data_IF_265557359919
#
_entry.id   IF_265557359919
#
_cell.length_a   1.000
_cell.length_b   1.000
_cell.length_c   1.000
_cell.angle_alpha   90.00
_cell.angle_beta   90.00
_cell.angle_gamma   90.00
#
_symmetry.space_group_name_H-M   'P 1'
#
loop_
_entity.id
_entity.type
_entity.pdbx_description
1 polymer ?
#
# COMPACT_ATOMS: atom_id res chain seq x y z
N UNK A 1 -0.84 2.77 -6.41
CA UNK A 1 -1.20 2.56 -7.76
C UNK A 1 -2.98 2.49 -7.00
N UNK A 2 -3.73 3.70 -7.75
CA UNK A 2 -5.50 2.89 -7.75
C UNK A 2 -5.94 1.93 -7.80
N UNK A 3 -5.94 0.85 -7.66
CA UNK A 3 -6.56 -0.14 -8.06
C UNK A 3 -8.50 0.12 -8.65
N UNK A 4 -8.87 -1.22 -9.40
CA UNK A 4 -10.42 -0.62 -9.88
C UNK A 4 -11.41 -1.05 -8.89
N UNK A 5 -11.12 -1.81 -7.70
CA UNK A 5 -11.94 -1.83 -6.44
C UNK A 5 -11.88 -0.61 -5.73
N UNK A 6 -11.04 -0.48 -5.25
CA UNK A 6 -11.06 1.34 -4.95
C UNK A 6 -11.94 2.24 -5.56
N UNK A 7 -11.58 2.35 -7.02
CA UNK A 7 -12.29 3.26 -7.37
C UNK A 7 -13.71 3.03 -7.51
N UNK A 8 -14.04 1.90 -7.91
CA UNK A 8 -15.35 1.44 -7.10
C UNK A 8 -16.08 2.00 -6.30
N UNK A 9 -15.18 1.14 -5.32
CA UNK A 9 -15.34 1.71 -3.78
C UNK A 9 -15.68 3.16 -3.62
N UNK A 10 -14.69 3.87 -3.87
CA UNK A 10 -15.13 5.34 -4.25
C UNK A 10 -16.41 6.38 -5.06
N UNK A 11 -16.81 6.07 -5.49
CA UNK A 11 -17.90 5.49 -6.26
C UNK A 11 -19.28 5.40 -5.42
N UNK A 12 -19.21 4.20 -4.92
CA UNK A 12 -20.32 3.45 -3.96
C UNK A 12 -20.27 5.14 -2.89
N UNK A 13 -19.33 5.10 -2.35
CA UNK A 13 -19.73 5.96 -1.27
C UNK A 13 -19.68 7.10 -1.67
N UNK A 14 -19.69 8.06 -3.08
CA UNK A 14 -20.00 9.35 -3.31
C UNK A 14 -21.74 9.18 -3.84
N UNK A 15 -22.02 7.87 -4.32
CA UNK A 15 -23.47 7.84 -4.79
C UNK A 15 -24.36 7.92 -3.56
N UNK A 16 -24.10 6.96 -2.65
CA UNK A 16 -24.33 7.35 -1.40
C UNK A 16 -24.85 8.20 -0.19
N UNK A 17 -23.86 9.69 -0.92
CA UNK A 17 -23.76 10.18 -0.04
C UNK A 17 -24.89 11.38 0.31
N UNK A 18 -25.49 12.02 0.96
CA UNK A 18 -26.53 12.64 1.41
C UNK A 18 -25.47 14.25 1.32
N UNK A 19 -25.47 14.97 -0.09
CA UNK A 19 -25.26 16.27 -0.28
C UNK A 19 -25.73 17.14 0.69
N UNK A 20 -27.32 16.91 0.70
CA UNK A 20 -28.01 18.06 2.13
C UNK A 20 -27.67 18.32 2.78
N UNK A 21 -27.45 17.09 4.05
CA UNK A 21 -26.75 17.07 5.05
C UNK A 21 -25.39 18.50 5.28
N UNK A 22 -24.61 18.39 4.36
CA UNK A 22 -24.10 19.61 4.14
C UNK A 22 -24.13 20.76 3.74
N UNK A 23 -25.25 21.10 2.87
CA UNK A 23 -26.13 22.18 2.67
C UNK A 23 -26.49 22.86 3.82
N UNK A 24 -27.36 21.75 4.87
CA UNK A 24 -28.02 22.59 6.00
C UNK A 24 -26.96 22.66 6.80
N UNK A 25 -25.98 22.11 7.12
CA UNK A 25 -24.61 22.35 7.99
C UNK A 25 -24.23 23.42 7.70
N UNK A 26 -24.28 24.13 6.04
CA UNK A 26 -23.59 25.29 6.03
C UNK A 26 -24.65 26.44 5.70
N UNK A 27 -25.84 26.13 6.38
CA UNK A 27 -26.65 27.34 6.19
C UNK A 27 -27.09 28.07 7.02
N UNK A 28 -26.98 29.61 7.43
CA UNK A 28 -27.58 29.76 8.51
C UNK A 28 -28.31 30.95 7.97
N UNK A 29 -29.20 31.26 8.66
CA UNK A 29 -30.41 32.04 8.32
C UNK A 29 -30.84 32.43 6.95
N UNK A 30 -30.91 31.28 6.55
CA UNK A 30 -31.84 30.72 5.01
C UNK A 30 -30.54 31.23 4.33
N UNK A 31 -29.66 31.39 4.66
CA UNK A 31 -28.16 31.60 3.24
C UNK A 31 -26.77 30.79 3.34
N UNK A 32 -26.70 30.51 2.26
CA UNK A 32 -25.74 28.77 2.17
C UNK A 32 -24.42 29.32 2.62
N UNK A 33 -23.64 29.68 3.29
CA UNK A 33 -21.81 30.13 2.93
C UNK A 33 -21.17 28.74 2.50
N UNK A 34 -20.83 29.21 1.24
CA UNK A 34 -20.55 28.68 0.05
C UNK A 34 -18.46 27.93 0.44
N UNK A 35 -18.12 29.37 1.37
CA UNK A 35 -16.69 28.45 1.53
C UNK A 35 -16.87 27.34 2.86
N UNK A 36 -17.99 27.40 3.72
CA UNK A 36 -18.28 26.53 4.62
C UNK A 36 -18.64 25.09 3.84
N UNK A 37 -19.69 24.91 2.75
CA UNK A 37 -19.78 24.27 2.46
C UNK A 37 -18.97 23.70 1.39
N UNK A 38 -17.92 24.03 0.62
CA UNK A 38 -17.15 23.45 -0.10
C UNK A 38 -15.79 23.17 0.69
N UNK A 39 -15.34 23.62 1.85
CA UNK A 39 -14.70 23.01 2.52
C UNK A 39 -15.09 21.94 3.51
N UNK A 40 -16.17 21.62 4.23
CA UNK A 40 -16.56 20.31 4.53
C UNK A 40 -17.25 19.17 3.36
N UNK A 41 -17.24 19.76 2.43
CA UNK A 41 -17.03 18.39 1.49
C UNK A 41 -16.13 18.52 0.79
N UNK A 42 -15.30 18.75 0.48
CA UNK A 42 -13.91 18.92 -0.57
C UNK A 42 -12.66 18.29 0.98
N UNK A 43 -12.80 18.88 2.07
CA UNK A 43 -11.42 18.91 2.71
C UNK A 43 -11.68 17.61 3.71
N UNK A 44 -13.08 17.89 4.37
CA UNK A 44 -13.70 16.66 5.25
C UNK A 44 -14.10 15.34 4.72
N UNK A 45 -15.20 15.48 3.34
CA UNK A 45 -15.80 14.30 3.62
C UNK A 45 -14.92 13.54 2.45
N UNK A 46 -14.07 14.44 1.17
CA UNK A 46 -13.51 14.00 0.25
C UNK A 46 -12.24 12.85 0.37
N UNK A 47 -11.63 13.77 1.71
CA UNK A 47 -10.43 13.43 2.10
C UNK A 47 -10.77 12.26 3.19
N UNK A 48 -11.80 11.88 3.82
CA UNK A 48 -12.12 10.93 4.48
C UNK A 48 -12.47 9.64 3.82
N UNK A 49 -13.18 9.66 2.45
CA UNK A 49 -13.54 8.20 1.72
C UNK A 49 -12.18 8.33 0.83
N UNK A 50 -10.85 8.74 0.62
CA UNK A 50 -10.00 8.56 0.26
C UNK A 50 -8.88 7.80 1.25
N UNK A 51 -8.63 8.38 2.32
CA UNK A 51 -8.19 7.64 3.45
C UNK A 51 -9.06 6.14 3.84
N UNK A 52 -10.49 5.75 3.51
CA UNK A 52 -10.97 4.73 4.18
C UNK A 52 -11.04 3.79 2.83
N UNK A 53 -10.58 4.10 1.54
CA UNK A 53 -10.93 3.11 0.00
C UNK A 53 -9.16 3.39 0.18
N UNK A 54 -8.43 3.85 0.20
CA UNK A 54 -6.69 3.88 0.52
C UNK A 54 -6.26 3.11 1.53
N UNK A 55 -6.00 1.79 1.59
CA UNK A 55 -5.56 0.74 2.18
C UNK A 55 -3.70 1.33 2.84
N UNK A 56 -3.89 2.24 3.74
CA UNK A 56 -2.37 2.52 4.27
C UNK A 56 -1.41 1.26 5.05
N UNK A 57 -0.96 0.50 4.12
CA UNK A 57 -0.05 -0.38 4.50
C UNK A 57 1.18 -0.13 5.37
N UNK A 58 1.60 0.00 6.95
CA UNK A 58 2.60 0.64 7.31
C UNK A 58 3.46 -1.06 7.39
N UNK A 59 5.26 -0.75 6.40
CA UNK A 59 5.90 -1.74 6.22
C UNK A 59 7.28 -1.04 7.49
N UNK A 60 7.27 -1.86 8.64
CA UNK A 60 8.42 -1.92 9.61
C UNK A 60 9.14 -2.77 9.56
N UNK A 61 10.40 -2.20 9.08
CA UNK A 61 11.86 -2.75 9.15
C UNK A 61 12.32 -2.63 10.55
N UNK A 62 12.89 -3.92 10.90
CA UNK A 62 13.52 -4.09 12.15
C UNK A 62 15.00 -4.10 12.27
N UNK A 63 15.74 -2.86 13.42
CA UNK A 63 17.46 -3.51 13.78
C UNK A 63 17.20 -4.80 14.20
N UNK A 64 17.19 -5.99 14.29
CA UNK A 64 17.14 -7.20 14.08
C UNK A 64 17.05 -7.90 12.72
N UNK A 65 16.83 -7.29 11.94
CA UNK A 65 17.00 -8.10 10.61
C UNK A 65 18.27 -8.46 9.94
N UNK A 66 18.43 -9.58 10.26
CA UNK A 66 19.46 -10.29 9.73
C UNK A 66 20.35 -9.66 8.91
N UNK A 67 21.57 -9.21 9.63
CA UNK A 67 23.20 -8.15 8.59
C UNK A 67 22.75 -9.02 7.35
N UNK A 68 23.06 -10.06 6.91
CA UNK A 68 23.00 -10.52 5.43
C UNK A 68 21.30 -10.29 4.54
N UNK A 69 20.59 -10.06 5.08
CA UNK A 69 18.96 -9.70 4.21
C UNK A 69 19.17 -7.87 3.88
N UNK A 70 20.15 -8.32 2.44
CA UNK A 70 19.70 -7.35 1.78
C UNK A 70 19.15 -7.31 0.61
N UNK A 71 19.05 -6.22 -0.06
CA UNK A 71 18.20 -6.04 -0.96
C UNK A 71 18.12 -6.77 -2.21
N UNK A 72 19.30 -7.36 -2.26
CA UNK A 72 19.47 -8.70 -3.17
C UNK A 72 18.50 -10.00 -2.69
N UNK A 73 18.94 -10.39 -1.76
CA UNK A 73 18.36 -11.71 -1.21
C UNK A 73 16.95 -10.91 -1.15
N UNK A 74 16.43 -9.78 -0.84
CA UNK A 74 15.03 -9.29 -0.81
C UNK A 74 14.33 -9.71 -2.24
N UNK A 75 14.83 -9.43 -3.23
CA UNK A 75 15.08 -9.42 -4.98
C UNK A 75 14.18 -10.78 -4.88
N UNK A 76 15.21 -11.92 -4.44
CA UNK A 76 14.85 -13.25 -5.13
C UNK A 76 13.97 -13.91 -4.06
N UNK A 77 13.72 -13.17 -2.89
CA UNK A 77 12.47 -14.00 -2.16
C UNK A 77 10.97 -13.14 -2.91
N UNK A 78 11.61 -12.46 -3.64
CA UNK A 78 10.14 -11.69 -4.35
C UNK A 78 10.33 -12.53 -5.53
N UNK A 79 11.10 -12.61 -6.78
CA UNK A 79 11.21 -13.77 -7.76
C UNK A 79 10.44 -14.74 -7.34
N UNK A 80 10.96 -15.71 -6.02
CA UNK A 80 10.84 -16.77 -5.91
C UNK A 80 8.68 -16.72 -5.03
N UNK A 81 8.11 -15.97 -4.74
CA UNK A 81 7.04 -15.97 -4.24
C UNK A 81 6.20 -15.33 -6.34
N UNK A 82 6.71 -15.18 -6.96
CA UNK A 82 5.96 -14.74 -8.22
C UNK A 82 6.04 -16.10 -8.71
N UNK A 83 7.23 -16.52 -8.95
CA UNK A 83 7.26 -17.68 -9.49
C UNK A 83 6.42 -19.10 -9.15
N UNK A 84 5.90 -19.06 -7.65
CA UNK A 84 4.87 -19.67 -7.01
C UNK A 84 3.83 -19.35 -7.32
N UNK A 85 3.34 -18.21 -7.67
CA UNK A 85 1.88 -17.64 -8.01
C UNK A 85 1.89 -17.55 -9.06
N UNK A 86 2.77 -18.21 -10.34
CA UNK A 86 2.49 -18.02 -11.44
C UNK A 86 2.19 -19.46 -11.73
N UNK A 87 2.93 -20.77 -10.83
CA UNK A 87 2.29 -21.68 -11.11
C UNK A 87 3.20 -22.35 -12.10
N UNK A 88 4.43 -22.04 -12.60
CA UNK A 88 5.38 -22.38 -12.95
C UNK A 88 6.64 -23.19 -12.09
N UNK A 89 6.62 -24.99 -12.13
CA UNK A 89 7.32 -25.60 -11.59
C UNK A 89 9.28 -25.40 -11.76
N UNK A 90 9.00 -25.12 -12.96
CA UNK A 90 10.53 -24.59 -13.36
C UNK A 90 11.61 -23.43 -12.70
N UNK A 91 10.56 -22.51 -13.33
CA UNK A 91 10.88 -20.66 -12.54
C UNK A 91 10.73 -20.97 -11.29
N UNK A 92 9.95 -21.99 -10.32
CA UNK A 92 10.06 -22.08 -9.17
C UNK A 92 11.24 -22.70 -8.39
N UNK A 93 11.88 -23.77 -9.20
CA UNK A 93 12.88 -24.18 -9.17
C UNK A 93 14.05 -23.50 -9.03
N UNK A 94 14.12 -23.17 -9.88
CA UNK A 94 15.23 -21.83 -10.51
C UNK A 94 15.45 -20.85 -9.62
N UNK A 95 14.06 -20.11 -9.50
CA UNK A 95 14.11 -19.25 -8.39
C UNK A 95 14.19 -19.20 -6.53
N UNK A 96 14.27 -20.37 -6.62
CA UNK A 96 14.67 -21.41 -5.14
C UNK A 96 16.15 -21.57 -4.93
N UNK A 97 16.88 -22.16 -6.45
CA UNK A 97 18.21 -22.49 -6.34
C UNK A 97 18.85 -20.99 -6.11
N UNK A 98 18.63 -20.02 -6.83
CA UNK A 98 19.39 -18.81 -7.06
C UNK A 98 19.03 -18.31 -5.45
N UNK A 99 17.58 -18.36 -4.59
CA UNK A 99 17.70 -17.75 -3.68
C UNK A 99 18.60 -18.84 -2.51
N UNK A 100 18.96 -19.63 -2.58
CA UNK A 100 19.72 -20.19 -1.79
C UNK A 100 21.48 -20.04 -1.96
N UNK A 101 21.61 -19.97 -3.37
CA UNK A 101 23.18 -19.34 -3.17
C UNK A 101 23.35 -17.51 -3.20
N UNK A 102 22.32 -16.69 -3.10
CA UNK A 102 22.30 -15.33 -2.87
C UNK A 102 21.92 -15.35 -1.41
N UNK A 103 21.49 -16.04 -0.12
CA UNK A 103 21.55 -16.28 1.06
C UNK A 103 22.85 -16.61 1.65
N UNK A 104 23.76 -17.93 0.95
CA UNK A 104 24.78 -18.28 1.00
C UNK A 104 25.84 -16.82 0.97
N UNK A 105 26.18 -16.40 0.22
CA UNK A 105 27.06 -15.02 -1.00
C UNK A 105 26.53 -14.42 0.28
N UNK A 106 25.51 -13.90 0.85
CA UNK A 106 25.46 -12.33 1.45
C UNK A 106 25.61 -12.77 2.50
N UNK A 107 25.04 -14.27 3.34
CA UNK A 107 26.52 -14.16 4.69
C UNK A 107 28.16 -14.23 4.00
N UNK A 108 28.19 -14.79 3.44
CA UNK A 108 30.00 -14.47 3.16
C UNK A 108 29.97 -13.35 3.33
N UNK A 109 29.71 -12.48 2.49
CA UNK A 109 30.11 -10.62 2.38
C UNK A 109 29.72 -10.10 3.57
N UNK A 110 28.83 -10.94 4.72
CA UNK A 110 28.55 -10.03 5.87
C UNK A 110 30.27 -10.53 6.65
N UNK A 111 30.08 -11.63 6.77
CA UNK A 111 31.34 -12.45 7.75
C UNK A 111 32.42 -11.40 7.18
N UNK A 112 32.78 -11.21 6.11
CA UNK A 112 33.72 -10.66 5.87
C UNK A 112 34.23 -9.11 5.81
N UNK A 113 33.08 -8.94 6.23
CA UNK A 113 32.92 -7.29 6.64
C UNK A 113 33.40 -7.21 8.16
N UNK A 114 33.05 -8.53 9.02
CA UNK A 114 33.44 -8.08 10.15
C UNK A 114 34.57 -9.01 10.72
N UNK A 115 35.33 -9.36 10.43
CA UNK A 115 36.56 -9.56 9.96
C UNK A 115 37.33 -8.57 9.53
#
# INVERSE_FOLDING_TARGET
MWTDVATAALQDCFECTDCQMFKDAATQENHIDPEKYTSSVTTTYISKCADDVVKIRSVTSFPNERAWMNGEVRALCRAKKAAFKSGDKEAYNTARAKLKAGIKEAKRRHQQRLE
#
